data_IF_538572339556
#
_entry.id   IF_538572339556
#
_cell.length_a   1.000
_cell.length_b   1.000
_cell.length_c   1.000
_cell.angle_alpha   90.00
_cell.angle_beta   90.00
_cell.angle_gamma   90.00
#
_symmetry.space_group_name_H-M   'P 1'
#
loop_
_entity.id
_entity.type
_entity.pdbx_description
1 polymer ?
#
# COMPACT_ATOMS: atom_id res chain seq x y z
N UNK A 1 -5.95 -6.86 -2.58
CA UNK A 1 -6.89 -5.89 -2.73
C UNK A 1 -8.14 -6.29 -3.57
N UNK A 2 -7.61 -6.53 -4.80
CA UNK A 2 -8.19 -6.81 -6.12
C UNK A 2 -9.50 -7.81 -5.55
N UNK A 3 -9.40 -8.57 -5.25
CA UNK A 3 -10.65 -9.88 -4.47
C UNK A 3 -11.12 -8.80 -3.70
N UNK A 4 -11.02 -8.33 -2.75
CA UNK A 4 -11.41 -7.75 -1.82
C UNK A 4 -12.62 -6.34 -2.38
N UNK A 5 -12.35 -5.66 -3.21
CA UNK A 5 -12.89 -4.41 -4.05
C UNK A 5 -13.77 -5.29 -4.74
N UNK A 6 -13.46 -6.62 -5.33
CA UNK A 6 -14.51 -7.29 -6.11
C UNK A 6 -15.68 -7.72 -5.54
N UNK A 7 -15.59 -8.07 -4.15
CA UNK A 7 -16.63 -8.67 -3.62
C UNK A 7 -17.03 -7.64 -2.45
N UNK A 8 -16.92 -6.39 -2.68
CA UNK A 8 -17.87 -5.26 -1.93
C UNK A 8 -19.24 -5.25 -2.75
N UNK A 9 -20.16 -5.11 -1.78
CA UNK A 9 -22.03 -5.02 -2.26
C UNK A 9 -22.01 -4.43 -3.74
N UNK A 10 -21.53 -3.50 -3.35
CA UNK A 10 -21.85 -2.30 -4.81
C UNK A 10 -20.95 -2.58 -5.91
N UNK A 11 -19.73 -3.96 -6.07
CA UNK A 11 -19.38 -4.29 -7.04
C UNK A 11 -18.89 -3.23 -7.82
N UNK A 12 -17.82 -2.50 -7.26
CA UNK A 12 -17.53 -1.81 -8.68
C UNK A 12 -16.27 -2.31 -9.78
N UNK A 13 -16.14 -1.84 -10.32
CA UNK A 13 -15.39 -2.06 -11.77
C UNK A 13 -14.06 -1.82 -11.55
N UNK A 14 -13.14 -3.03 -11.74
CA UNK A 14 -11.78 -2.56 -11.96
C UNK A 14 -10.83 -2.68 -12.62
N UNK A 15 -10.00 -1.73 -12.92
CA UNK A 15 -9.21 -1.67 -14.03
C UNK A 15 -7.65 -1.48 -13.60
N UNK A 16 -6.78 -2.48 -14.15
CA UNK A 16 -5.26 -2.04 -13.66
C UNK A 16 -4.24 -1.14 -14.38
N UNK A 17 -4.16 -0.66 -13.79
CA UNK A 17 -3.39 0.50 -15.19
C UNK A 17 -1.95 0.09 -14.68
N UNK A 18 -0.74 0.07 -15.56
CA UNK A 18 0.45 -0.08 -15.33
C UNK A 18 1.22 0.98 -15.74
N UNK A 19 1.37 1.81 -14.74
CA UNK A 19 2.41 3.12 -15.07
C UNK A 19 4.05 2.39 -15.73
N UNK A 20 4.58 3.45 -15.79
CA UNK A 20 5.97 3.38 -16.03
C UNK A 20 7.27 4.52 -15.28
N UNK A 21 8.55 3.89 -14.60
CA UNK A 21 9.10 5.01 -14.33
C UNK A 21 9.86 5.20 -15.71
N UNK A 22 10.82 6.49 -15.21
CA UNK A 22 12.05 6.82 -16.26
C UNK A 22 12.85 5.68 -17.20
N UNK A 23 13.25 4.84 -16.00
CA UNK A 23 14.40 3.76 -16.39
C UNK A 23 13.48 2.65 -16.85
N UNK A 24 12.23 2.56 -17.56
CA UNK A 24 11.08 1.41 -18.10
C UNK A 24 10.57 0.60 -16.84
N UNK A 25 10.88 0.89 -15.27
CA UNK A 25 10.49 -0.35 -14.94
C UNK A 25 8.73 -0.01 -14.46
N UNK A 26 8.34 -1.54 -14.52
CA UNK A 26 6.54 -1.14 -14.33
C UNK A 26 6.61 -2.80 -13.25
N UNK A 27 5.03 -2.53 -12.83
CA UNK A 27 4.81 -3.85 -12.39
C UNK A 27 4.09 -4.83 -13.33
N UNK A 28 4.04 -4.43 -14.35
CA UNK A 28 3.26 -5.43 -15.45
C UNK A 28 2.87 -6.55 -15.51
N UNK A 29 4.38 -6.94 -15.78
CA UNK A 29 4.89 -9.05 -15.44
C UNK A 29 4.76 -9.60 -14.39
N UNK A 30 4.08 -8.72 -13.35
CA UNK A 30 4.20 -9.10 -12.07
C UNK A 30 2.46 -9.48 -11.86
N UNK A 31 2.26 -7.92 -12.04
CA UNK A 31 0.46 -7.92 -11.86
C UNK A 31 -0.05 -8.47 -12.66
N UNK A 32 0.11 -8.86 -14.25
CA UNK A 32 -1.11 -8.52 -15.19
C UNK A 32 -1.43 -10.35 -14.80
N UNK A 33 -1.04 -11.29 -14.50
CA UNK A 33 -1.36 -12.46 -13.96
C UNK A 33 -2.71 -12.23 -12.81
N UNK A 34 -3.25 -11.59 -12.45
CA UNK A 34 -4.08 -11.13 -11.61
C UNK A 34 -5.34 -10.55 -12.28
N UNK A 35 -5.07 -10.06 -13.30
CA UNK A 35 -5.56 -9.29 -14.28
C UNK A 35 -6.49 -10.43 -15.02
N UNK A 36 -5.58 -10.87 -15.22
CA UNK A 36 -5.79 -12.58 -16.47
C UNK A 36 -6.83 -13.25 -15.49
N UNK A 37 -7.03 -14.21 -13.98
CA UNK A 37 -7.44 -14.49 -13.35
C UNK A 37 -9.02 -14.20 -12.99
N UNK A 38 -9.20 -12.57 -12.95
CA UNK A 38 -9.92 -12.01 -12.80
C UNK A 38 -11.42 -11.87 -14.00
N UNK A 39 -10.39 -11.37 -14.95
CA UNK A 39 -10.80 -10.73 -16.43
C UNK A 39 -11.30 -9.70 -16.08
N UNK A 40 -10.05 -8.63 -16.03
CA UNK A 40 -10.17 -7.20 -15.49
C UNK A 40 -9.71 -6.97 -16.53
N UNK A 41 -10.06 -5.52 -17.23
CA UNK A 41 -9.45 -4.99 -18.00
C UNK A 41 -8.01 -4.51 -17.36
N UNK A 42 -7.11 -3.79 -18.53
CA UNK A 42 -5.89 -3.92 -18.42
C UNK A 42 -4.84 -2.70 -18.86
N UNK A 43 -4.87 -1.89 -18.65
CA UNK A 43 -4.04 -0.53 -19.92
C UNK A 43 -2.18 -0.35 -19.40
N UNK A 44 -1.45 -0.95 -20.39
CA UNK A 44 -0.25 -0.75 -20.19
C UNK A 44 0.17 0.60 -20.60
N UNK A 45 0.46 1.52 -19.67
CA UNK A 45 1.47 2.99 -20.24
C UNK A 45 2.57 2.87 -20.68
N UNK A 46 3.41 1.80 -20.31
CA UNK A 46 4.46 1.01 -20.48
C UNK A 46 5.02 1.05 -21.81
N UNK A 47 3.64 0.25 -22.78
CA UNK A 47 3.79 -0.65 -24.17
C UNK A 47 3.11 0.31 -25.02
N UNK A 48 2.48 1.50 -24.06
CA UNK A 48 2.02 2.74 -24.93
C UNK A 48 2.81 4.03 -25.70
N UNK A 49 4.03 4.05 -24.29
CA UNK A 49 5.19 5.23 -24.20
C UNK A 49 6.66 4.71 -24.53
N UNK A 50 7.07 3.69 -24.42
CA UNK A 50 8.03 3.13 -24.44
C UNK A 50 8.71 3.28 -25.73
N UNK A 51 7.88 2.79 -27.00
CA UNK A 51 7.89 3.08 -28.33
C UNK A 51 8.37 4.41 -28.56
N UNK A 52 7.60 5.43 -28.16
CA UNK A 52 7.54 6.93 -28.67
C UNK A 52 9.48 7.62 -27.96
N UNK A 53 9.72 7.03 -26.77
CA UNK A 53 10.66 7.65 -26.58
C UNK A 53 11.58 7.20 -27.46
N UNK A 54 11.87 6.14 -28.10
CA UNK A 54 12.77 5.65 -29.01
C UNK A 54 12.95 6.82 -30.17
N UNK A 55 11.93 7.18 -30.56
CA UNK A 55 11.54 7.78 -31.94
C UNK A 55 11.93 9.38 -31.90
N UNK A 56 12.60 9.75 -32.98
CA UNK A 56 13.02 11.22 -33.30
C UNK A 56 11.50 12.05 -33.62
N UNK A 57 11.85 13.59 -33.48
CA UNK A 57 10.63 14.66 -34.47
C UNK A 57 10.11 13.98 -35.63
N UNK A 58 11.31 13.65 -36.29
CA UNK A 58 10.80 13.62 -38.14
C UNK A 58 10.01 12.10 -37.92
N UNK A 59 9.80 11.46 -36.85
CA UNK A 59 9.99 9.56 -36.82
C UNK A 59 8.22 9.70 -36.51
N UNK A 60 7.39 10.83 -36.77
CA UNK A 60 6.19 11.05 -35.69
C UNK A 60 5.97 10.53 -34.19
N UNK A 61 7.16 10.71 -33.63
CA UNK A 61 7.23 10.61 -31.81
C UNK A 61 5.52 11.98 -31.65
N UNK A 62 4.70 11.30 -30.67
CA UNK A 62 3.85 11.96 -30.19
C UNK A 62 4.22 12.69 -28.83
N UNK A 63 5.12 11.96 -28.19
CA UNK A 63 5.66 12.38 -27.02
C UNK A 63 7.37 12.18 -26.59
N UNK A 64 8.14 13.00 -26.32
CA UNK A 64 9.38 12.43 -25.95
C UNK A 64 9.44 11.99 -24.03
N UNK A 65 10.44 11.35 -23.82
CA UNK A 65 10.52 10.78 -22.37
C UNK A 65 10.64 12.16 -21.24
N UNK A 66 11.24 13.28 -21.87
CA UNK A 66 11.44 14.23 -21.07
C UNK A 66 9.74 15.51 -20.91
N UNK A 67 9.69 14.64 -21.90
CA UNK A 67 7.93 15.30 -21.81
C UNK A 67 6.97 14.88 -21.34
N UNK A 68 7.06 13.54 -21.23
CA UNK A 68 6.26 12.83 -20.48
C UNK A 68 6.65 12.67 -19.28
N UNK A 69 7.97 13.01 -18.78
CA UNK A 69 8.40 12.73 -17.22
C UNK A 69 8.96 14.41 -16.15
N UNK A 70 8.84 14.40 -15.43
CA UNK A 70 9.10 15.62 -15.03
C UNK A 70 10.43 15.61 -13.79
N UNK A 71 10.49 14.13 -13.38
CA UNK A 71 11.71 13.48 -12.27
C UNK A 71 11.36 12.20 -12.70
N UNK A 72 12.39 11.09 -12.51
CA UNK A 72 12.63 9.91 -12.11
C UNK A 72 11.15 8.92 -12.29
N UNK A 73 10.38 9.45 -11.17
CA UNK A 73 9.14 8.83 -10.89
C UNK A 73 7.99 8.89 -11.37
N UNK A 74 7.44 10.28 -11.74
CA UNK A 74 6.70 11.10 -11.67
C UNK A 74 5.94 11.85 -12.98
N UNK A 75 4.80 11.19 -13.92
CA UNK A 75 4.90 11.73 -14.89
C UNK A 75 4.24 13.22 -15.12
N UNK A 76 4.50 14.06 -15.70
CA UNK A 76 4.39 15.80 -15.84
C UNK A 76 2.87 15.55 -16.63
N UNK A 77 2.40 17.00 -16.57
CA UNK A 77 1.06 17.11 -17.16
C UNK A 77 0.48 16.52 -18.41
N UNK A 78 1.62 16.75 -19.40
CA UNK A 78 1.37 15.88 -20.50
C UNK A 78 1.71 14.93 -20.54
N UNK A 79 2.27 14.01 -19.75
CA UNK A 79 2.51 12.34 -19.48
C UNK A 79 0.98 12.02 -18.63
N UNK A 80 0.17 12.80 -17.64
CA UNK A 80 -0.65 12.68 -17.54
C UNK A 80 -2.09 12.63 -18.35
N UNK A 81 -2.02 13.19 -19.17
CA UNK A 81 -2.68 13.59 -20.36
C UNK A 81 -2.60 11.98 -21.49
N UNK A 82 -1.13 11.77 -21.62
CA UNK A 82 -0.93 10.33 -21.96
C UNK A 82 -1.71 9.17 -21.69
N UNK A 83 -1.86 9.75 -20.16
CA UNK A 83 -2.05 8.33 -19.26
C UNK A 83 -3.62 8.50 -19.90
N UNK A 84 -4.80 9.40 -19.29
CA UNK A 84 -5.85 9.26 -20.22
C UNK A 84 -6.44 8.88 -21.32
N UNK A 85 -5.40 9.35 -22.05
CA UNK A 85 -5.73 8.90 -23.28
C UNK A 85 -5.98 7.33 -23.31
N UNK A 86 -5.02 6.85 -22.80
CA UNK A 86 -4.85 4.85 -22.85
C UNK A 86 -6.14 5.02 -22.05
N UNK A 87 -6.53 5.36 -21.34
CA UNK A 87 -7.89 4.75 -20.20
C UNK A 87 -9.34 4.80 -21.47
N UNK A 88 -8.80 6.30 -22.56
CA UNK A 88 -10.35 6.47 -23.23
C UNK A 88 -9.81 5.62 -24.26
N UNK A 89 -8.88 5.21 -24.85
CA UNK A 89 -8.92 3.99 -25.68
C UNK A 89 -9.21 2.65 -25.01
N UNK A 90 -8.77 2.23 -24.16
CA UNK A 90 -9.92 1.30 -23.39
C UNK A 90 -11.49 1.42 -23.50
N UNK A 91 -11.84 2.31 -23.07
CA UNK A 91 -13.50 2.41 -22.99
C UNK A 91 -13.65 2.04 -24.42
N UNK A 92 -13.12 3.45 -25.67
CA UNK A 92 -13.88 2.96 -27.05
C UNK A 92 -13.53 1.94 -27.26
N UNK A 93 -12.61 0.79 -26.83
CA UNK A 93 -12.07 -0.70 -27.58
C UNK A 93 -13.53 -1.12 -27.04
N UNK A 94 -13.39 -1.25 -25.82
CA UNK A 94 -14.97 -1.59 -24.93
C UNK A 94 -16.45 -1.21 -25.60
N UNK A 95 -16.47 -0.44 -25.89
CA UNK A 95 -17.86 0.36 -26.86
C UNK A 95 -18.03 -0.49 -28.14
N UNK A 96 -16.31 -0.39 -28.78
CA UNK A 96 -16.22 -1.47 -30.38
C UNK A 96 -16.40 -2.50 -30.03
N UNK A 97 -16.21 -3.35 -29.12
CA UNK A 97 -16.44 -4.70 -29.25
C UNK A 97 -17.86 -4.89 -29.03
N UNK A 98 -18.74 -4.44 -28.81
CA UNK A 98 -19.83 -4.37 -28.91
C UNK A 98 -20.16 -4.95 -27.53
N UNK A 99 -21.61 -5.39 -26.65
CA UNK A 99 -21.82 -6.72 -26.00
C UNK A 99 -21.78 -8.22 -26.71
N UNK A 100 -20.54 -8.49 -27.12
CA UNK A 100 -20.22 -9.32 -27.74
C UNK A 100 -19.37 -10.24 -26.76
N UNK A 101 -20.16 -10.64 -25.98
CA UNK A 101 -20.15 -11.97 -25.03
C UNK A 101 -21.19 -12.36 -25.62
N UNK A 102 -21.43 -12.63 -26.85
CA UNK A 102 -22.21 -13.98 -27.05
C UNK A 102 -22.35 -15.16 -27.17
N UNK A 103 -20.71 -15.45 -26.57
CA UNK A 103 -20.66 -16.36 -26.04
C UNK A 103 -21.08 -16.85 -24.68
N UNK A 104 -20.83 -15.94 -23.99
CA UNK A 104 -21.39 -15.96 -22.66
C UNK A 104 -22.76 -16.28 -22.08
N UNK A 105 -23.73 -14.97 -23.13
CA UNK A 105 -24.99 -15.37 -22.81
C UNK A 105 -25.85 -16.29 -23.52
N UNK A 106 -25.22 -16.73 -25.04
CA UNK A 106 -25.26 -18.72 -25.21
C UNK A 106 -25.44 -19.68 -24.15
N UNK A 107 -24.62 -19.38 -23.41
CA UNK A 107 -23.94 -20.37 -22.10
C UNK A 107 -24.54 -20.02 -21.15
N UNK A 108 -26.01 -19.43 -21.21
CA UNK A 108 -26.55 -18.84 -20.33
C UNK A 108 -25.66 -18.07 -18.58
N UNK A 109 -24.56 -17.90 -19.27
CA UNK A 109 -23.77 -17.28 -17.57
C UNK A 109 -24.05 -15.58 -17.85
N UNK A 110 -24.29 -15.44 -16.58
CA UNK A 110 -23.92 -13.60 -16.34
C UNK A 110 -22.43 -13.05 -15.88
N UNK A 111 -22.27 -11.54 -16.33
CA UNK A 111 -21.76 -11.28 -15.63
C UNK A 111 -20.96 -11.61 -13.88
N UNK A 112 -22.55 -11.67 -12.92
CA UNK A 112 -21.86 -11.88 -11.81
C UNK A 112 -21.30 -13.51 -11.32
N UNK A 113 -21.93 -14.39 -12.31
CA UNK A 113 -21.71 -15.71 -12.01
C UNK A 113 -20.30 -15.80 -12.75
N UNK A 114 -19.64 -15.28 -13.64
CA UNK A 114 -17.78 -15.67 -14.23
C UNK A 114 -17.36 -14.87 -12.75
N UNK A 115 -18.28 -13.71 -12.69
CA UNK A 115 -17.06 -13.06 -11.74
C UNK A 115 -16.84 -13.74 -10.19
N UNK A 116 -18.22 -14.58 -9.71
CA UNK A 116 -17.99 -15.35 -9.03
C UNK A 116 -17.06 -16.71 -8.77
N UNK A 117 -17.33 -17.44 -9.99
CA UNK A 117 -16.78 -18.55 -10.08
C UNK A 117 -15.06 -18.51 -10.57
N UNK A 118 -14.37 -17.05 -10.80
CA UNK A 118 -13.49 -16.25 -10.74
C UNK A 118 -12.57 -16.33 -9.34
N UNK A 119 -13.83 -15.81 -8.98
CA UNK A 119 -13.37 -15.46 -7.09
C UNK A 119 -12.67 -16.95 -6.22
N UNK A 120 -13.86 -18.28 -6.46
CA UNK A 120 -13.73 -19.20 -6.35
C UNK A 120 -12.52 -19.87 -6.49
N UNK A 121 -11.72 -19.33 -7.62
CA UNK A 121 -10.16 -19.38 -8.09
C UNK A 121 -9.36 -19.51 -7.34
N UNK A 122 -8.05 -20.31 -6.94
CA UNK A 122 -6.75 -20.29 -6.66
C UNK A 122 -6.04 -18.84 -6.77
N UNK A 123 -5.57 -17.72 -5.45
CA UNK A 123 -5.49 -16.24 -5.66
C UNK A 123 -3.52 -17.07 -6.77
N UNK A 124 -3.26 -16.09 -7.72
CA UNK A 124 -2.12 -16.09 -8.46
C UNK A 124 -0.85 -15.99 -7.54
N UNK A 125 -1.16 -14.78 -6.73
CA UNK A 125 -0.10 -14.06 -5.87
C UNK A 125 -0.34 -14.92 -3.98
N UNK A 126 -1.49 -15.28 -3.70
CA UNK A 126 -1.92 -15.70 -2.35
C UNK A 126 -2.62 -14.65 -1.82
N UNK A 127 -3.36 -14.97 -0.78
CA UNK A 127 -4.15 -13.86 0.11
C UNK A 127 -4.30 -13.84 1.08
N UNK A 128 -2.92 -13.85 1.88
CA UNK A 128 -3.12 -14.15 3.40
C UNK A 128 -3.46 -12.81 3.88
N UNK A 129 -3.42 -11.65 3.64
CA UNK A 129 -4.09 -10.33 3.74
C UNK A 129 -5.03 -10.13 3.28
N UNK A 130 -5.92 -11.28 2.65
CA UNK A 130 -6.71 -10.40 1.92
C UNK A 130 -8.21 -9.50 2.95
N UNK A 131 -8.05 -10.41 4.43
CA UNK A 131 -9.21 -10.15 5.43
C UNK A 131 -8.46 -9.44 6.50
N UNK A 132 -6.93 -8.53 6.37
CA UNK A 132 -6.44 -7.48 6.95
C UNK A 132 -7.21 -6.54 7.63
N UNK A 133 -7.31 -6.28 8.82
CA UNK A 133 -7.58 -5.17 9.79
C UNK A 133 -6.52 -4.47 10.36
N UNK A 134 -7.01 -3.25 10.53
CA UNK A 134 -6.43 -1.57 11.11
C UNK A 134 -6.36 -2.34 12.51
N UNK A 135 -5.46 -2.39 13.37
CA UNK A 135 -5.38 -2.17 14.52
C UNK A 135 -4.77 -0.80 15.17
N UNK A 136 -5.31 0.68 15.82
CA UNK A 136 -4.91 1.52 15.79
C UNK A 136 -5.75 1.94 17.55
N UNK A 137 -5.06 3.04 17.74
CA UNK A 137 -5.86 3.66 19.00
C UNK A 137 -6.85 3.69 19.14
N UNK A 138 -7.99 3.39 18.03
CA UNK A 138 -9.33 3.65 18.37
C UNK A 138 -10.10 2.24 17.89
N UNK A 139 -9.31 1.04 17.86
CA UNK A 139 -9.53 -0.60 17.25
C UNK A 139 -10.15 -1.10 18.60
N UNK A 140 -11.70 -0.93 18.73
CA UNK A 140 -12.04 -1.50 19.97
C UNK A 140 -12.70 -3.15 19.98
N UNK A 141 -12.16 -3.38 18.37
CA UNK A 141 -12.43 -4.75 18.26
C UNK A 141 -11.78 -5.63 18.48
N UNK A 142 -10.53 -5.08 18.11
CA UNK A 142 -9.38 -6.36 18.27
C UNK A 142 -9.12 -7.35 20.10
N UNK A 143 -8.97 -7.97 19.82
CA UNK A 143 -8.74 -8.81 21.50
C UNK A 143 -6.79 -8.80 21.66
N UNK A 144 -6.67 -7.52 21.76
CA UNK A 144 -5.42 -6.95 22.29
C UNK A 144 -4.92 -6.81 23.42
N UNK A 145 -3.84 -6.90 23.86
CA UNK A 145 -3.37 -6.63 25.13
C UNK A 145 -2.20 -5.11 24.71
N UNK A 146 -2.16 -4.06 25.14
CA UNK A 146 -1.16 -3.23 24.73
C UNK A 146 -0.85 -2.69 25.95
N UNK A 147 0.59 -3.04 26.24
CA UNK A 147 1.23 -1.67 27.29
C UNK A 147 2.10 -0.96 26.32
N UNK A 148 1.54 0.55 26.58
CA UNK A 148 2.23 1.95 25.48
C UNK A 148 3.51 2.26 25.40
N UNK A 149 4.07 1.72 26.99
CA UNK A 149 5.41 1.95 28.00
C UNK A 149 5.31 3.91 27.25
N UNK A 150 6.85 4.03 26.88
CA UNK A 150 6.90 5.74 26.60
C UNK A 150 6.40 6.16 25.27
N UNK A 151 5.59 5.03 24.33
CA UNK A 151 4.52 5.30 23.38
C UNK A 151 3.13 6.41 23.30
N UNK A 152 3.41 7.21 24.77
CA UNK A 152 1.96 8.02 25.26
C UNK A 152 2.00 9.43 24.27
N UNK A 153 2.05 9.44 23.56
CA UNK A 153 2.19 10.55 22.84
C UNK A 153 1.36 10.69 21.02
N UNK A 154 1.03 11.02 20.62
CA UNK A 154 -0.13 11.30 18.82
C UNK A 154 0.96 11.65 18.26
N UNK A 155 1.38 11.69 16.69
CA UNK A 155 2.08 12.22 16.23
C UNK A 155 1.10 12.62 15.44
N UNK A 156 1.02 13.92 14.64
CA UNK A 156 -0.20 14.91 13.93
C UNK A 156 0.91 15.49 12.58
N UNK A 157 2.33 15.37 12.22
CA UNK A 157 2.68 15.64 11.18
C UNK A 157 2.58 14.97 9.86
N UNK A 158 2.12 13.12 10.20
CA UNK A 158 2.07 12.55 8.89
C UNK A 158 0.49 12.67 7.84
N UNK A 159 0.77 13.93 7.15
CA UNK A 159 -0.30 14.14 6.35
C UNK A 159 -0.08 13.25 4.94
N UNK A 160 -0.86 13.66 4.53
CA UNK A 160 -1.39 13.58 2.76
C UNK A 160 -0.41 14.19 2.13
N UNK A 161 0.44 14.24 1.03
CA UNK A 161 1.48 14.83 0.52
C UNK A 161 0.43 16.09 -0.35
N UNK A 162 -0.41 15.62 -1.26
CA UNK A 162 -1.17 16.08 -2.68
C UNK A 162 -2.18 16.63 -1.74
N UNK A 163 -2.81 17.63 -0.70
CA UNK A 163 -3.77 18.06 -0.16
C UNK A 163 -4.52 19.21 -1.10
N UNK A 164 -5.53 19.03 -1.42
CA UNK A 164 -5.94 20.77 -1.82
C UNK A 164 -5.61 21.94 -0.25
N UNK A 165 -4.90 22.88 -1.11
CA UNK A 165 -4.78 23.75 -0.14
C UNK A 165 -6.09 24.29 0.78
N UNK A 166 -7.44 23.93 0.19
CA UNK A 166 -8.57 24.72 0.92
C UNK A 166 -9.09 23.45 1.85
N UNK A 167 -8.83 22.05 1.69
CA UNK A 167 -9.35 20.79 2.83
C UNK A 167 -8.93 21.40 3.63
N UNK A 168 -9.17 20.54 4.99
CA UNK A 168 -8.70 20.86 6.27
C UNK A 168 -7.78 19.61 6.60
N UNK A 169 -6.34 19.65 6.81
CA UNK A 169 -5.35 18.74 6.62
C UNK A 169 -5.62 17.81 8.22
N UNK A 170 -5.78 16.63 7.61
CA UNK A 170 -6.47 15.41 8.67
C UNK A 170 -5.17 14.55 8.36
N UNK A 171 -4.45 13.93 9.79
CA UNK A 171 -3.43 13.07 9.59
C UNK A 171 -4.12 11.94 8.53
N UNK A 172 -3.32 10.93 8.15
CA UNK A 172 -3.51 9.93 7.89
C UNK A 172 -3.95 8.82 8.79
N UNK A 173 -3.13 8.71 9.54
CA UNK A 173 -3.09 7.88 11.17
C UNK A 173 -3.57 8.55 12.14
N UNK A 174 -4.73 9.36 12.45
CA UNK A 174 -4.83 10.00 13.54
C UNK A 174 -4.55 9.43 15.01
N UNK A 175 -4.94 8.14 14.96
CA UNK A 175 -5.18 6.87 16.04
C UNK A 175 -3.57 6.32 16.26
N UNK A 176 -2.51 6.85 16.44
CA UNK A 176 -1.16 6.19 16.36
C UNK A 176 -0.80 6.61 17.78
N UNK A 177 0.67 5.68 18.00
CA UNK A 177 0.94 5.89 18.91
C UNK A 177 2.77 6.15 18.95
N UNK A 178 3.24 7.81 19.10
CA UNK A 178 4.29 8.15 19.33
C UNK A 178 5.06 8.17 20.62
N UNK A 179 6.20 7.54 20.48
CA UNK A 179 7.28 7.96 21.65
C UNK A 179 8.07 9.03 21.05
N UNK A 180 8.16 9.64 21.95
CA UNK A 180 8.82 11.21 21.56
C UNK A 180 9.88 11.73 23.19
N UNK A 181 11.30 11.14 22.70
CA UNK A 181 12.34 11.18 23.41
C UNK A 181 12.47 12.25 23.92
N UNK A 182 12.60 13.62 22.81
CA UNK A 182 12.78 15.05 22.95
C UNK A 182 12.04 15.47 24.06
N UNK A 183 10.99 15.01 24.89
CA UNK A 183 10.16 15.93 25.91
C UNK A 183 9.82 15.71 26.73
N UNK A 184 10.67 14.25 27.28
CA UNK A 184 10.23 13.95 28.39
C UNK A 184 11.60 12.66 28.95
N UNK A 185 12.33 12.76 30.23
CA UNK A 185 13.33 12.14 30.05
C UNK A 185 12.69 10.65 31.04
N UNK A 186 11.39 10.81 31.63
CA UNK A 186 10.68 9.46 31.87
C UNK A 186 10.54 8.21 30.73
N UNK A 187 9.73 9.40 30.02
CA UNK A 187 10.14 8.26 28.69
C UNK A 187 11.09 6.80 28.02
N UNK A 188 12.27 7.61 28.43
CA UNK A 188 13.54 6.70 28.10
C UNK A 188 13.99 5.89 29.03
N UNK A 189 13.03 5.52 30.12
CA UNK A 189 12.98 4.68 31.16
C UNK A 189 12.05 3.97 30.18
N UNK A 190 11.37 3.62 29.65
CA UNK A 190 9.98 3.33 29.08
C UNK A 190 9.94 3.26 27.28
N UNK A 191 11.10 3.17 27.27
CA UNK A 191 11.14 2.77 25.63
C UNK A 191 11.14 2.24 24.68
N UNK A 192 10.00 1.66 25.11
CA UNK A 192 9.23 0.65 24.72
C UNK A 192 7.47 0.57 24.52
N UNK A 193 7.24 -0.39 23.20
CA UNK A 193 5.76 -0.99 23.20
C UNK A 193 5.79 -2.50 23.27
N UNK A 194 4.54 -2.72 23.96
CA UNK A 194 4.12 -4.04 23.78
C UNK A 194 2.60 -4.56 23.34
N UNK A 195 2.55 -5.75 22.99
CA UNK A 195 1.38 -6.26 21.96
C UNK A 195 1.68 -7.50 22.14
N UNK A 196 0.02 -8.06 22.44
CA UNK A 196 -0.09 -9.36 22.97
C UNK A 196 -1.57 -9.33 22.37
N UNK A 197 -1.01 -10.50 21.18
CA UNK A 197 -2.34 -10.57 20.32
C UNK A 197 -2.50 -11.78 19.91
N UNK A 198 -3.86 -12.49 20.05
CA UNK A 198 -3.92 -14.17 18.70
C UNK A 198 -4.21 -13.68 17.54
N UNK A 199 -3.33 -13.82 16.39
CA UNK A 199 -3.43 -13.99 15.34
C UNK A 199 -2.68 -14.56 14.45
N UNK A 200 -2.87 -14.76 13.33
CA UNK A 200 -1.88 -15.93 12.53
C UNK A 200 -1.11 -14.62 11.47
N UNK A 201 -1.11 -13.50 11.30
CA UNK A 201 -0.42 -12.88 10.50
C UNK A 201 -0.73 -11.32 10.92
N UNK A 202 0.75 -10.67 11.12
CA UNK A 202 0.91 -8.91 11.72
C UNK A 202 1.81 -8.30 10.97
N UNK A 203 1.53 -7.31 10.58
CA UNK A 203 2.29 -6.24 10.07
C UNK A 203 2.59 -5.26 11.08
N UNK A 204 3.56 -4.83 10.87
CA UNK A 204 3.73 -2.86 11.36
C UNK A 204 4.18 -2.04 10.58
N UNK A 205 2.96 -0.92 10.86
CA UNK A 205 2.63 0.40 9.97
C UNK A 205 3.33 1.52 10.78
N UNK A 206 4.57 1.89 10.26
CA UNK A 206 5.20 3.21 11.18
C UNK A 206 5.58 4.15 10.19
N UNK A 207 6.19 5.12 10.47
CA UNK A 207 6.36 6.80 10.22
C UNK A 207 7.86 6.40 9.27
N UNK A 208 8.10 6.10 8.15
CA UNK A 208 9.08 6.69 7.61
C UNK A 208 9.55 8.39 7.22
N UNK A 209 10.33 9.10 7.24
CA UNK A 209 10.32 10.05 7.34
C UNK A 209 11.49 10.87 6.57
N UNK A 210 12.91 9.79 7.30
CA UNK A 210 14.02 10.46 6.79
C UNK A 210 15.09 11.71 7.23
N UNK A 211 13.79 12.16 8.72
CA UNK A 211 14.64 13.41 9.48
C UNK A 211 15.27 12.90 10.82
N UNK A 212 15.70 13.83 10.96
CA UNK A 212 17.60 13.39 12.03
C UNK A 212 16.85 13.23 13.30
N UNK A 213 15.57 13.73 13.79
CA UNK A 213 15.15 13.96 14.88
C UNK A 213 13.95 12.41 15.04
N UNK A 214 13.88 11.48 14.05
CA UNK A 214 13.78 10.24 14.15
C UNK A 214 14.27 9.03 14.82
N UNK A 215 14.16 8.31 14.78
CA UNK A 215 15.06 6.97 15.62
C UNK A 215 14.69 5.38 14.83
N UNK A 216 15.97 4.49 15.03
CA UNK A 216 14.97 3.40 14.84
C UNK A 216 14.67 2.45 15.99
N UNK A 217 13.66 1.14 15.96
CA UNK A 217 13.26 0.58 16.66
C UNK A 217 13.27 -0.79 16.39
N UNK A 218 14.04 -1.69 17.61
CA UNK A 218 14.20 -2.77 17.62
C UNK A 218 12.40 -3.45 17.70
N UNK A 219 12.69 -5.00 16.67
CA UNK A 219 11.17 -5.33 16.88
C UNK A 219 11.47 -6.78 17.34
N UNK A 220 10.88 -7.55 18.13
CA UNK A 220 11.03 -8.54 19.37
C UNK A 220 9.75 -9.50 18.79
N UNK A 221 9.71 -10.59 18.56
CA UNK A 221 8.59 -11.55 18.69
C UNK A 221 8.80 -12.87 19.68
N UNK A 222 8.16 -12.98 20.98
CA UNK A 222 7.97 -14.25 21.69
C UNK A 222 9.40 -13.65 22.64
N UNK A 223 10.21 -12.44 22.80
CA UNK A 223 11.24 -12.39 23.15
C UNK A 223 12.43 -12.36 22.50
N UNK A 224 12.22 -13.20 21.01
CA UNK A 224 13.27 -13.37 20.29
C UNK A 224 13.66 -11.60 19.07
N UNK A 225 14.99 -11.51 19.01
CA UNK A 225 14.98 -10.71 18.29
C UNK A 225 14.76 -10.95 16.77
N UNK A 226 13.86 -9.55 15.93
CA UNK A 226 13.14 -10.05 14.43
C UNK A 226 14.18 -8.90 13.63
N UNK A 227 13.59 -8.12 13.41
CA UNK A 227 14.22 -6.66 12.50
C UNK A 227 14.36 -5.74 13.35
N UNK A 228 15.27 -4.70 12.75
CA UNK A 228 14.86 -3.36 13.05
C UNK A 228 14.13 -2.28 12.08
N UNK A 229 13.17 -1.55 12.86
CA UNK A 229 12.17 -0.64 12.03
C UNK A 229 13.46 0.29 11.98
N UNK A 230 13.70 0.94 10.60
CA UNK A 230 14.41 2.05 10.57
C UNK A 230 13.79 2.93 9.51
N UNK A 231 13.31 4.54 9.84
CA UNK A 231 12.37 6.03 9.18
C UNK A 231 13.34 6.25 8.19
N UNK A 232 14.44 5.77 7.99
CA UNK A 232 15.31 6.82 7.12
C UNK A 232 15.27 5.87 6.01
N UNK A 233 14.71 4.83 5.56
CA UNK A 233 14.75 4.04 4.53
C UNK A 233 14.65 4.99 3.07
N UNK A 234 13.34 5.57 3.04
CA UNK A 234 12.82 6.03 1.90
C UNK A 234 13.29 7.47 1.58
N UNK A 235 14.20 7.98 2.72
CA UNK A 235 13.99 9.44 3.21
C UNK A 235 12.78 10.33 2.61
N UNK A 236 12.12 10.06 2.46
CA UNK A 236 10.69 10.78 2.76
C UNK A 236 9.54 10.53 3.58
N UNK A 237 8.18 11.32 3.87
CA UNK A 237 7.48 11.49 4.97
C UNK A 237 6.39 10.13 4.09
N UNK A 238 6.12 9.06 4.90
CA UNK A 238 5.25 7.96 4.54
C UNK A 238 5.14 7.40 5.54
N UNK A 239 4.03 5.93 5.15
CA UNK A 239 3.85 5.36 6.01
C UNK A 239 4.67 4.12 5.19
N UNK A 240 5.56 3.57 6.28
CA UNK A 240 6.39 1.85 5.92
C UNK A 240 5.30 0.93 6.39
N UNK A 241 5.43 -0.52 5.68
CA UNK A 241 4.67 -1.52 6.28
C UNK A 241 5.47 -2.33 6.24
N UNK A 242 5.58 -3.21 7.12
CA UNK A 242 6.79 -4.11 7.54
C UNK A 242 5.57 -5.47 7.91
N UNK A 243 6.02 -7.10 6.90
CA UNK A 243 5.47 -7.99 7.65
C UNK A 243 6.47 -8.63 9.19
N UNK A 244 5.81 -8.73 10.05
CA UNK A 244 6.39 -9.11 11.35
C UNK A 244 6.56 -11.11 11.17
N UNK A 245 5.08 -11.28 10.89
CA UNK A 245 4.93 -12.48 10.77
C UNK A 245 3.76 -12.83 9.90
N UNK A 246 3.54 -14.43 9.31
CA UNK A 246 2.49 -14.67 8.88
C UNK A 246 2.05 -16.21 8.74
N UNK A 247 2.19 -16.77 10.03
CA UNK A 247 1.24 -18.02 9.81
C UNK A 247 0.45 -18.59 9.13
N UNK A 248 0.47 -20.05 9.45
CA UNK A 248 -0.82 -20.50 8.62
C UNK A 248 -1.78 -20.37 9.81
N UNK A 249 -2.06 -20.62 10.84
CA UNK A 249 -2.27 -20.57 12.03
C UNK A 249 -2.27 -19.74 12.67
N UNK A 250 -3.18 -19.11 13.61
CA UNK A 250 -3.31 -18.07 14.71
C UNK A 250 -3.50 -18.97 16.06
N UNK A 251 -2.07 -17.66 16.76
CA UNK A 251 -1.22 -18.09 17.78
C UNK A 251 -1.42 -17.50 18.57
N UNK A 252 -1.01 -16.94 19.82
CA UNK A 252 -0.68 -15.71 20.78
C UNK A 252 0.79 -15.94 20.57
N UNK A 253 0.73 -14.36 20.31
CA UNK A 253 2.11 -13.69 20.03
C UNK A 253 2.44 -12.80 21.22
N UNK A 254 3.63 -12.25 21.60
CA UNK A 254 3.86 -11.16 22.49
C UNK A 254 5.05 -10.00 21.19
N UNK A 255 4.79 -9.13 21.01
CA UNK A 255 5.37 -8.41 20.07
C UNK A 255 5.65 -6.96 20.75
N UNK A 256 7.41 -6.93 21.10
CA UNK A 256 7.93 -5.52 21.48
C UNK A 256 8.98 -5.23 20.22
N UNK A 257 8.58 -3.97 20.48
CA UNK A 257 8.91 -2.75 20.11
C UNK A 257 9.67 -1.71 20.84
N UNK A 258 10.79 -2.01 20.28
CA UNK A 258 12.46 -1.48 21.52
C UNK A 258 12.88 0.07 20.89
N UNK A 259 12.77 1.12 21.30
CA UNK A 259 13.76 2.12 20.67
C UNK A 259 15.52 1.87 20.75
N UNK A 260 16.15 1.84 19.85
CA UNK A 260 17.35 1.38 19.86
C UNK A 260 18.34 2.23 20.97
N UNK A 261 19.00 2.01 21.86
CA UNK A 261 19.15 2.49 22.63
C UNK A 261 20.61 4.03 22.65
N UNK A 262 20.88 4.01 21.36
CA UNK A 262 21.60 4.86 20.54
C UNK A 262 20.19 6.37 20.22
N UNK A 263 19.02 6.18 20.34
CA UNK A 263 18.04 6.75 19.29
C UNK A 263 16.88 6.80 20.93
N UNK A 264 17.36 6.90 21.60
CA UNK A 264 16.09 6.84 22.96
C UNK A 264 16.01 8.59 23.15
N UNK A 265 16.79 9.72 22.70
CA UNK A 265 16.40 10.70 22.82
C UNK A 265 15.65 11.47 21.03
N UNK A 266 15.37 10.51 20.51
CA UNK A 266 14.64 10.91 19.27
C UNK A 266 13.08 10.56 19.35
N UNK A 267 12.09 10.75 18.41
CA UNK A 267 10.62 10.09 18.14
C UNK A 267 10.72 8.72 17.23
N UNK A 268 9.95 8.12 17.28
CA UNK A 268 9.53 7.35 16.98
C UNK A 268 7.71 6.92 16.81
N UNK A 269 7.15 6.56 15.63
CA UNK A 269 5.70 6.69 15.31
C UNK A 269 5.50 5.10 14.69
N UNK A 270 4.46 4.21 15.62
CA UNK A 270 4.06 3.35 15.80
C UNK A 270 2.38 3.95 14.90
N UNK A 271 2.07 3.91 13.38
CA UNK A 271 0.72 4.25 12.91
C UNK A 271 -0.31 3.46 13.29
N UNK A 272 -0.04 2.34 13.14
CA UNK A 272 -0.49 1.14 13.63
C UNK A 272 0.02 -0.53 13.07
N UNK A 273 -1.32 -1.70 13.34
CA UNK A 273 -0.67 -2.62 13.07
C UNK A 273 -1.60 -3.15 12.39
N UNK A 274 -1.03 -3.95 10.87
CA UNK A 274 -2.35 -4.90 10.16
C UNK A 274 -1.68 -5.99 10.75
N UNK A 275 -3.56 -6.53 10.88
CA UNK A 275 -3.42 -8.34 11.14
C UNK A 275 -4.72 -9.37 10.74
N UNK A 276 -4.47 -10.52 10.82
CA UNK A 276 -5.46 -11.27 10.27
C UNK A 276 -5.34 -12.89 11.25
N UNK A 277 -6.31 -12.53 11.75
CA UNK A 277 -7.19 -13.52 12.70
C UNK A 277 -7.06 -15.43 12.11
#
# INVERSE_FOLDING_TARGET
LVRKVLNLPWKPAVILLFSVFANDWNLQDRLSPVGKLYDLPMVSVLDAVSPQFALKNDEGRVISKNQFFYDMFHPSNAGHSVMADCIEYLFERIDQAGHASLDAFEKGLTEEKILQENLNLAPVIGNSFENIRLLDKKDIYAKAYIDEGGFDSTDTQLQSVEMDDQLSLTPEFPYNWMYDGTKNTLNREKAYFELEMECRALLLVFKDSGEVNVGKAKVYVDGEYHFTADPHINNWQHCNAVIIFNNKTSENHVVRIEIAEEDRDKQFTILGFGYVL
#
